data_IF_198735894545
#
_entry.id   IF_198735894545
#
_cell.length_a   1.000
_cell.length_b   1.000
_cell.length_c   1.000
_cell.angle_alpha   90.00
_cell.angle_beta   90.00
_cell.angle_gamma   90.00
#
_symmetry.space_group_name_H-M   'P 1'
#
loop_
_entity.id
_entity.type
_entity.pdbx_description
1 polymer ?
#
# COMPACT_ATOMS: atom_id res chain seq x y z
N UNK A 1 -1.25 -11.16 -12.97
CA UNK A 1 -0.56 -10.05 -11.90
C UNK A 1 0.94 -9.60 -12.01
N UNK A 2 0.54 -8.26 -11.94
CA UNK A 2 2.16 -7.78 -11.50
C UNK A 2 2.61 -7.02 -10.58
N UNK A 3 3.60 -7.88 -10.45
CA UNK A 3 4.31 -7.62 -8.81
C UNK A 3 5.87 -6.78 -9.59
N UNK A 4 5.40 -5.61 -8.29
CA UNK A 4 6.73 -4.87 -8.12
C UNK A 4 7.89 -4.68 -6.99
N UNK A 5 8.30 -5.32 -6.71
CA UNK A 5 9.26 -5.41 -5.45
C UNK A 5 11.05 -4.48 -5.78
N UNK A 6 9.92 -3.17 -4.94
CA UNK A 6 11.05 -2.20 -4.92
C UNK A 6 12.10 -1.99 -3.91
N UNK A 7 13.09 -2.25 -4.22
CA UNK A 7 14.33 -2.26 -2.94
C UNK A 7 14.93 -0.96 -2.80
N UNK A 8 14.11 0.26 -3.77
CA UNK A 8 15.36 1.08 -3.54
C UNK A 8 16.54 1.52 -4.55
N UNK A 9 16.76 0.65 -5.11
CA UNK A 9 18.05 0.40 -6.08
C UNK A 9 18.08 0.93 -7.23
N UNK A 10 17.03 1.30 -7.80
CA UNK A 10 17.11 2.25 -9.59
C UNK A 10 16.39 1.42 -10.47
N UNK A 11 16.54 -0.27 -9.65
CA UNK A 11 15.34 -1.04 -10.36
C UNK A 11 14.55 -0.74 -11.07
N UNK A 12 13.63 -0.47 -10.32
CA UNK A 12 12.13 0.41 -10.73
C UNK A 12 12.23 1.72 -10.96
N UNK A 13 12.07 2.21 -11.88
CA UNK A 13 11.97 3.75 -12.19
C UNK A 13 10.96 4.63 -12.38
N UNK A 14 9.94 3.52 -13.16
CA UNK A 14 8.94 3.48 -13.84
C UNK A 14 7.48 3.29 -13.24
N UNK A 15 7.63 3.41 -12.21
CA UNK A 15 6.08 2.66 -11.22
C UNK A 15 4.77 2.96 -11.54
N UNK A 16 4.96 4.18 -12.26
CA UNK A 16 3.28 4.71 -12.51
C UNK A 16 2.81 3.89 -14.09
N UNK A 17 4.32 4.33 -14.76
CA UNK A 17 3.93 3.84 -15.61
C UNK A 17 3.73 2.26 -15.96
N UNK A 18 3.98 1.45 -15.02
CA UNK A 18 3.56 0.21 -15.57
C UNK A 18 2.85 -0.29 -14.58
N UNK A 19 1.92 0.96 -13.88
CA UNK A 19 0.99 0.62 -13.02
C UNK A 19 -0.17 0.86 -13.82
N UNK A 20 0.03 1.81 -14.61
CA UNK A 20 -1.24 2.47 -15.65
C UNK A 20 -1.56 1.33 -16.74
N UNK A 21 -0.49 0.59 -16.92
CA UNK A 21 -0.13 -0.01 -18.25
C UNK A 21 -0.87 -1.68 -17.73
N UNK A 22 -0.70 -1.74 -16.38
CA UNK A 22 -1.41 -2.81 -15.84
C UNK A 22 -2.83 -2.67 -15.68
N UNK A 23 -3.14 -1.88 -15.42
CA UNK A 23 -4.70 -1.09 -15.07
C UNK A 23 -5.25 -1.14 -16.39
N UNK A 24 -4.87 -0.61 -17.16
CA UNK A 24 -5.19 -0.62 -18.97
C UNK A 24 -5.68 -2.23 -19.34
N UNK A 25 -5.07 -2.92 -18.89
CA UNK A 25 -5.20 -4.73 -19.55
C UNK A 25 -5.77 -5.11 -18.18
N UNK A 26 -6.57 -4.40 -17.18
CA UNK A 26 -6.86 -5.52 -15.97
C UNK A 26 -6.36 -6.12 -14.97
N UNK A 27 -4.98 -6.22 -15.29
CA UNK A 27 -4.19 -6.91 -14.58
C UNK A 27 -3.99 -6.44 -13.25
N UNK A 28 -3.64 -7.14 -11.97
CA UNK A 28 -3.90 -6.45 -10.71
C UNK A 28 -2.65 -6.21 -10.68
N UNK A 29 -2.23 -5.00 -9.91
CA UNK A 29 -0.91 -4.83 -9.38
C UNK A 29 -0.56 -4.68 -8.02
N UNK A 30 0.16 -5.81 -7.38
CA UNK A 30 0.78 -6.08 -6.44
C UNK A 30 2.16 -4.96 -5.81
N UNK A 31 2.53 -4.11 -5.02
CA UNK A 31 3.68 -3.20 -4.85
C UNK A 31 4.23 -3.76 -3.70
N UNK A 32 5.37 -3.94 -3.45
CA UNK A 32 5.74 -3.89 -2.19
C UNK A 32 6.60 -2.38 -1.86
N UNK A 33 6.19 -1.50 -1.05
CA UNK A 33 6.17 -0.06 -1.40
C UNK A 33 7.95 0.08 -0.33
N UNK A 34 8.82 0.92 -0.71
CA UNK A 34 10.10 1.84 -0.20
C UNK A 34 10.08 2.85 -0.47
N UNK A 35 10.83 3.20 0.81
CA UNK A 35 11.17 4.55 1.20
C UNK A 35 9.49 5.69 2.14
N UNK A 36 9.54 6.66 1.43
CA UNK A 36 8.46 7.79 1.89
C UNK A 36 7.38 8.39 1.09
N UNK A 37 7.24 7.66 -0.09
CA UNK A 37 6.47 8.20 -0.22
C UNK A 37 5.51 7.14 -1.12
N UNK A 38 4.32 6.65 -0.80
CA UNK A 38 3.48 6.07 -1.59
C UNK A 38 2.66 6.51 -2.79
N UNK A 39 2.85 7.89 -2.96
CA UNK A 39 2.27 8.71 -4.24
C UNK A 39 2.47 7.93 -5.44
N UNK A 40 3.60 7.82 -5.37
CA UNK A 40 4.41 6.52 -6.36
C UNK A 40 3.73 5.44 -6.85
N UNK A 41 3.09 4.90 -6.05
CA UNK A 41 1.92 3.42 -5.85
C UNK A 41 0.69 3.69 -6.29
N UNK A 42 0.20 4.87 -6.80
CA UNK A 42 -1.32 5.03 -6.90
C UNK A 42 -1.83 4.69 -7.88
N UNK A 43 -3.04 4.20 -7.46
CA UNK A 43 -4.16 3.03 -8.61
C UNK A 43 -3.20 1.94 -8.64
N UNK A 44 -2.41 1.07 -7.42
CA UNK A 44 -1.94 -0.62 -7.54
C UNK A 44 -3.75 -0.88 -7.07
N UNK A 45 -3.68 -2.12 -6.87
CA UNK A 45 -4.70 -2.92 -6.80
C UNK A 45 -4.05 -3.34 -4.89
N UNK A 46 -3.09 -3.87 -4.63
CA UNK A 46 -2.45 -3.69 -3.22
C UNK A 46 -1.45 -3.29 -2.87
N UNK A 47 -1.34 -2.61 -1.97
CA UNK A 47 0.39 -2.30 -1.63
C UNK A 47 0.51 -2.82 -0.09
N UNK A 48 1.82 -3.27 0.10
CA UNK A 48 2.26 -4.21 1.23
C UNK A 48 3.51 -3.51 2.31
N UNK A 49 2.80 -2.23 3.07
CA UNK A 49 3.94 -1.76 3.89
C UNK A 49 4.43 -2.35 5.37
N UNK A 50 5.15 -2.37 5.48
CA UNK A 50 5.31 -2.75 6.99
C UNK A 50 4.71 -1.48 7.90
N UNK A 51 4.67 -1.67 9.60
CA UNK A 51 3.96 -0.51 9.88
C UNK A 51 5.36 0.48 10.00
N UNK A 52 6.52 0.44 10.50
CA UNK A 52 7.28 1.58 10.41
C UNK A 52 7.38 2.29 8.97
N UNK A 53 7.06 1.73 8.14
CA UNK A 53 7.24 2.58 6.55
C UNK A 53 5.43 3.41 6.76
N UNK A 54 4.24 2.26 6.96
CA UNK A 54 2.93 3.01 7.27
C UNK A 54 3.06 4.16 7.93
N UNK A 55 3.64 4.17 9.03
CA UNK A 55 3.80 5.27 10.25
C UNK A 55 4.46 6.16 9.51
N UNK A 56 5.59 5.96 8.67
CA UNK A 56 6.40 7.14 8.10
C UNK A 56 5.03 8.31 7.05
N UNK A 57 3.96 7.82 6.78
CA UNK A 57 3.90 8.66 5.96
C UNK A 57 2.29 8.84 6.74
N UNK A 58 1.57 8.37 7.32
CA UNK A 58 0.82 8.69 8.16
C UNK A 58 0.74 9.18 9.79
N UNK A 59 2.00 9.41 10.11
CA UNK A 59 2.49 9.53 11.78
C UNK A 59 2.44 8.05 12.42
N UNK A 60 2.48 8.29 13.81
CA UNK A 60 2.52 6.94 14.85
C UNK A 60 1.51 6.71 14.97
N UNK A 61 0.84 5.61 14.63
CA UNK A 61 -0.54 5.07 15.42
C UNK A 61 -0.50 4.41 16.81
N UNK A 62 -1.48 5.21 17.51
CA UNK A 62 -1.57 4.61 18.88
C UNK A 62 -2.20 3.27 18.93
N UNK A 63 -2.98 2.59 18.40
CA UNK A 63 -3.61 1.85 18.23
C UNK A 63 -4.38 1.34 17.02
N UNK A 64 -5.15 -0.13 16.99
CA UNK A 64 -5.50 -0.62 16.25
C UNK A 64 -6.07 0.38 15.04
N UNK A 65 -7.39 0.87 15.94
CA UNK A 65 -8.33 1.91 15.32
C UNK A 65 -7.66 3.02 14.42
N UNK A 66 -6.89 3.23 15.11
CA UNK A 66 -6.23 5.24 14.45
C UNK A 66 -5.32 4.25 13.50
N UNK A 67 -4.44 2.91 13.34
CA UNK A 67 -4.33 1.80 12.11
C UNK A 67 -5.27 2.44 10.98
N UNK A 68 -6.27 1.55 11.64
CA UNK A 68 -7.49 1.23 10.30
C UNK A 68 -8.01 2.89 9.71
N UNK A 69 -8.06 4.12 11.01
CA UNK A 69 -8.80 5.14 10.10
C UNK A 69 -7.72 5.81 9.56
N UNK A 70 -6.51 5.82 9.66
CA UNK A 70 -5.68 6.68 8.81
C UNK A 70 -5.23 5.35 7.45
N UNK A 71 -5.29 4.61 7.42
CA UNK A 71 -4.72 3.59 6.43
C UNK A 71 -6.21 3.32 5.33
N UNK A 72 -7.23 3.60 5.66
CA UNK A 72 -8.59 4.09 4.89
C UNK A 72 -8.71 5.29 4.34
N UNK A 73 -8.24 6.16 4.99
CA UNK A 73 -8.02 7.63 4.32
C UNK A 73 -7.04 7.28 3.21
N UNK A 74 -5.46 6.92 3.61
CA UNK A 74 -4.61 6.78 2.30
C UNK A 74 -4.96 5.58 0.97
N UNK A 75 -5.78 4.51 1.52
CA UNK A 75 -6.57 4.26 0.50
C UNK A 75 -7.34 4.57 -0.79
N UNK A 76 -8.07 5.58 0.00
CA UNK A 76 -9.16 6.68 -0.95
C UNK A 76 -8.21 7.40 -1.64
N UNK A 77 -7.36 7.96 -0.79
CA UNK A 77 -6.22 9.35 -1.56
C UNK A 77 -5.16 8.79 -2.76
N UNK A 78 -4.34 7.49 -2.24
CA UNK A 78 -3.41 6.71 -3.27
C UNK A 78 -4.18 5.86 -4.15
N UNK A 79 -5.77 6.36 -4.56
CA UNK A 79 -6.65 5.28 -5.17
C UNK A 79 -6.38 3.95 -4.98
N UNK A 80 -5.98 3.46 -4.08
CA UNK A 80 -5.76 1.75 -3.59
C UNK A 80 -7.46 1.26 -3.70
N UNK A 81 -6.92 -0.14 -4.60
CA UNK A 81 -7.91 -1.23 -4.06
C UNK A 81 -7.97 -2.17 -2.97
N UNK A 82 -6.81 -1.85 -1.91
CA UNK A 82 -6.59 -2.92 -0.64
C UNK A 82 -4.93 -2.13 -0.52
N UNK A 83 -4.99 -1.76 0.76
CA UNK A 83 -3.65 -2.35 1.98
C UNK A 83 -3.16 -2.98 2.80
N UNK A 84 -2.45 -4.12 3.05
CA UNK A 84 -2.10 -5.04 3.99
C UNK A 84 -1.01 -4.22 4.91
N UNK A 85 -1.03 -3.52 6.06
CA UNK A 85 -0.17 -3.29 6.83
C UNK A 85 0.46 -4.76 7.47
N UNK A 86 1.61 -4.88 7.47
CA UNK A 86 2.37 -6.05 7.97
C UNK A 86 2.92 -5.11 9.63
N UNK A 87 2.97 -6.07 10.30
CA UNK A 87 2.73 -5.79 11.59
C UNK A 87 3.82 -6.22 12.82
N UNK A 88 4.69 -7.27 11.75
CA UNK A 88 4.89 -8.21 13.14
C UNK A 88 4.58 -9.29 13.45
N UNK A 89 4.75 -9.01 15.09
CA UNK A 89 4.11 -9.97 16.11
C UNK A 89 2.92 -10.39 16.33
N UNK A 90 1.93 -9.06 15.89
CA UNK A 90 0.27 -8.67 15.74
C UNK A 90 0.15 -8.98 14.37
N UNK A 91 0.83 -9.74 13.83
CA UNK A 91 0.02 -10.23 12.37
C UNK A 91 0.30 -9.28 11.25
N UNK A 92 -0.80 -8.88 10.57
CA UNK A 92 -1.29 -8.04 9.74
C UNK A 92 -2.51 -7.33 10.15
N UNK A 93 -2.50 -6.27 9.11
CA UNK A 93 -4.03 -5.68 8.86
C UNK A 93 -4.46 -5.38 7.55
N UNK A 94 -5.41 -6.19 6.92
CA UNK A 94 -5.92 -5.95 5.75
C UNK A 94 -6.78 -5.26 5.53
N UNK A 95 -6.92 -4.11 4.89
CA UNK A 95 -7.98 -2.78 4.32
C UNK A 95 -8.41 -2.85 3.40
N UNK A 96 -9.48 -2.55 2.90
CA UNK A 96 -10.34 -2.79 1.31
C UNK A 96 -11.47 -1.63 1.87
N UNK A 97 -11.78 -1.13 0.19
CA UNK A 97 -12.85 -0.14 0.19
C UNK A 97 -14.21 -0.65 0.98
N UNK A 98 -14.97 0.20 1.34
CA UNK A 98 -16.22 -0.36 2.00
C UNK A 98 -16.61 -1.81 2.73
N UNK A 99 -15.30 -1.96 3.46
CA UNK A 99 -15.38 -3.00 3.75
C UNK A 99 -14.38 -2.96 5.39
N UNK A 100 -14.49 -4.10 6.53
CA UNK A 100 -14.17 -4.02 7.56
C UNK A 100 -12.80 -4.45 7.44
N UNK A 101 -11.95 -3.78 8.17
CA UNK A 101 -10.47 -4.65 8.74
C UNK A 101 -10.38 -5.48 9.05
N UNK A 102 -9.58 -6.73 8.71
CA UNK A 102 -9.54 -7.90 9.09
C UNK A 102 -8.15 -7.83 9.65
N UNK A 103 -8.05 -8.45 10.80
CA UNK A 103 -6.67 -8.87 11.63
C UNK A 103 -5.82 -9.74 10.60
#
# INVERSE_FOLDING_TARGET
>A
VLVLADYGKGALQNHQVLIQAARARNIPVLADPKGEDFAIYRGASLITPNLSEFETIVGRCADEAELVAKGQARLRDLDLGALLVTRGEPGMTLLRRGQPALP
#
